data_IF_716623536302
#
_entry.id   IF_716623536302
#
_cell.length_a   1.000
_cell.length_b   1.000
_cell.length_c   1.000
_cell.angle_alpha   90.00
_cell.angle_beta   90.00
_cell.angle_gamma   90.00
#
_symmetry.space_group_name_H-M   'P 1'
#
loop_
_entity.id
_entity.type
_entity.pdbx_description
1 polymer ?
#
# COMPACT_ATOMS: atom_id res chain seq x y z
N UNK A 1 31.21 -33.55 0.65
CA UNK A 1 30.33 -33.08 0.29
C UNK A 1 29.25 -32.45 1.53
N UNK A 2 29.35 -31.15 1.93
CA UNK A 2 28.73 -30.77 3.68
C UNK A 2 28.58 -29.36 3.57
N UNK A 3 28.64 -28.81 2.10
CA UNK A 3 28.15 -27.19 2.51
C UNK A 3 27.12 -27.27 1.93
N UNK A 4 25.80 -27.39 2.08
CA UNK A 4 24.59 -27.26 1.23
C UNK A 4 23.24 -27.31 1.96
N UNK A 5 23.54 -27.28 3.57
CA UNK A 5 22.43 -27.07 4.25
C UNK A 5 22.23 -25.37 5.32
N UNK A 6 23.09 -24.96 5.14
CA UNK A 6 22.70 -23.69 5.81
C UNK A 6 22.27 -22.33 4.36
N UNK A 7 21.59 -22.98 3.39
CA UNK A 7 21.14 -22.22 2.77
C UNK A 7 19.37 -21.56 2.99
N UNK A 8 18.77 -22.72 3.22
CA UNK A 8 17.22 -23.16 3.39
C UNK A 8 16.83 -21.66 4.65
N UNK A 9 17.34 -21.40 5.67
CA UNK A 9 16.58 -20.28 6.44
C UNK A 9 16.32 -18.81 6.41
N UNK A 10 17.14 -18.71 5.47
CA UNK A 10 17.40 -17.54 4.85
C UNK A 10 16.22 -16.75 3.62
N UNK A 11 16.16 -18.15 3.15
CA UNK A 11 14.52 -17.65 1.98
C UNK A 11 13.19 -17.31 2.31
N UNK A 12 12.98 -18.00 3.91
CA UNK A 12 11.58 -17.34 4.71
C UNK A 12 11.63 -16.05 4.97
N UNK A 13 12.62 -15.28 5.37
CA UNK A 13 12.28 -14.10 5.96
C UNK A 13 11.63 -12.70 5.10
N UNK A 14 12.48 -13.17 3.54
CA UNK A 14 12.35 -12.45 2.49
C UNK A 14 10.71 -12.37 2.02
N UNK A 15 9.66 -13.48 2.39
CA UNK A 15 8.51 -13.81 2.12
C UNK A 15 7.55 -13.29 3.05
N UNK A 16 7.69 -12.26 4.00
CA UNK A 16 7.03 -11.84 4.95
C UNK A 16 7.51 -10.37 5.12
N UNK A 17 8.09 -9.53 4.34
CA UNK A 17 8.69 -8.01 4.10
C UNK A 17 7.45 -7.46 3.93
N UNK A 18 6.54 -7.60 2.19
CA UNK A 18 5.36 -6.94 2.16
C UNK A 18 3.92 -6.78 2.75
N UNK A 19 4.27 -8.12 3.66
CA UNK A 19 2.95 -7.80 4.39
C UNK A 19 3.13 -6.84 5.28
N UNK A 20 4.20 -6.81 6.21
CA UNK A 20 4.84 -6.22 7.07
C UNK A 20 4.32 -4.44 6.35
N UNK A 21 4.97 -4.27 5.18
CA UNK A 21 4.77 -3.24 4.59
C UNK A 21 3.28 -2.45 4.18
N UNK A 22 2.16 -3.45 3.57
CA UNK A 22 1.20 -3.25 3.59
C UNK A 22 0.37 -2.95 4.94
N UNK A 23 0.66 -3.91 6.02
CA UNK A 23 0.12 -3.76 7.23
C UNK A 23 0.36 -2.28 7.93
N UNK A 24 1.72 -1.90 7.59
CA UNK A 24 2.13 -0.64 8.50
C UNK A 24 1.04 0.77 7.78
N UNK A 25 1.11 0.06 6.36
CA UNK A 25 0.74 1.57 5.41
C UNK A 25 -1.11 1.47 5.94
N UNK A 26 -1.82 0.49 6.24
CA UNK A 26 -2.90 0.14 6.79
C UNK A 26 -3.63 1.14 7.71
N UNK A 27 -2.38 0.75 8.82
CA UNK A 27 -2.10 1.13 10.03
C UNK A 27 -1.97 3.00 9.76
N UNK A 28 -1.57 3.38 9.04
CA UNK A 28 -1.36 5.04 9.23
C UNK A 28 -2.88 5.38 8.25
N UNK A 29 -3.79 4.58 7.47
CA UNK A 29 -4.65 5.03 7.21
C UNK A 29 -5.94 4.86 8.07
N UNK A 30 -6.31 4.16 8.85
CA UNK A 30 -6.70 3.77 10.08
C UNK A 30 -6.73 4.89 10.81
N UNK A 31 -5.55 5.46 11.17
CA UNK A 31 -5.26 6.66 12.21
C UNK A 31 -5.52 8.00 11.52
N UNK A 32 -5.37 7.90 9.91
CA UNK A 32 -5.86 9.01 9.12
C UNK A 32 -7.11 9.11 9.51
N UNK A 33 -8.06 8.03 9.45
CA UNK A 33 -9.53 8.35 9.65
C UNK A 33 -10.51 8.59 11.09
N UNK A 34 -9.50 8.26 11.98
CA UNK A 34 -9.67 8.12 13.30
C UNK A 34 -9.41 9.77 13.56
N UNK A 35 -8.07 10.74 13.37
CA UNK A 35 -7.39 11.84 13.32
C UNK A 35 -8.82 12.62 12.29
N UNK A 36 -9.13 12.65 11.37
CA UNK A 36 -10.01 13.22 10.52
C UNK A 36 -11.84 13.14 11.53
N UNK A 37 -12.07 11.76 12.26
CA UNK A 37 -13.08 12.00 12.30
C UNK A 37 -13.19 12.26 14.21
N UNK A 38 -11.89 12.11 14.94
CA UNK A 38 -12.07 13.34 15.94
C UNK A 38 -11.79 14.70 15.82
N UNK A 39 -10.95 15.51 14.65
CA UNK A 39 -11.13 16.44 14.17
C UNK A 39 -10.88 17.03 13.77
N UNK A 40 -11.88 17.23 12.52
CA UNK A 40 -11.51 17.50 11.28
C UNK A 40 -10.71 19.12 10.56
N UNK A 41 -10.17 19.44 12.20
CA UNK A 41 -9.80 20.91 11.36
C UNK A 41 -9.01 20.82 11.87
N UNK A 42 -8.08 19.76 12.67
CA UNK A 42 -6.77 19.47 12.73
C UNK A 42 -6.45 18.92 11.47
N UNK A 43 -5.62 19.12 10.56
CA UNK A 43 -5.39 18.32 9.27
C UNK A 43 -3.99 17.19 9.63
N UNK A 44 -4.13 16.88 10.42
CA UNK A 44 -2.61 15.90 10.88
C UNK A 44 -2.89 14.03 10.20
N UNK A 45 -4.59 14.30 9.75
CA UNK A 45 -5.17 13.63 8.99
C UNK A 45 -4.36 13.19 7.27
N UNK A 46 -4.38 14.63 7.02
CA UNK A 46 -3.70 14.72 5.73
C UNK A 46 -2.54 13.87 5.68
N UNK A 47 -1.40 14.08 6.68
CA UNK A 47 0.17 13.87 6.79
C UNK A 47 -0.07 12.17 7.13
N UNK A 48 -1.06 12.02 8.21
CA UNK A 48 -1.16 10.06 8.12
C UNK A 48 -1.68 9.49 6.72
N UNK A 49 -2.46 10.10 5.89
CA UNK A 49 -2.64 9.67 4.36
C UNK A 49 -1.41 9.50 3.72
N UNK A 50 -0.83 10.80 3.53
CA UNK A 50 0.68 10.41 3.01
C UNK A 50 1.80 10.04 3.23
N UNK A 51 1.38 9.32 5.04
CA UNK A 51 2.31 7.82 5.15
C UNK A 51 1.73 6.88 4.53
N UNK A 52 -0.02 6.74 4.52
CA UNK A 52 -0.07 5.52 3.91
C UNK A 52 0.16 5.05 2.25
N UNK A 53 0.25 6.49 1.40
CA UNK A 53 0.47 6.19 0.36
C UNK A 53 2.18 6.52 0.06
N UNK A 54 2.91 6.71 1.03
CA UNK A 54 4.39 6.64 0.76
C UNK A 54 4.32 5.04 0.88
N UNK A 55 3.75 4.42 2.31
CA UNK A 55 4.51 2.82 2.31
C UNK A 55 3.68 2.16 1.30
N UNK A 56 2.31 2.42 0.97
CA UNK A 56 1.84 1.27 -0.27
C UNK A 56 2.79 1.50 -1.60
N UNK A 57 2.94 2.51 -2.01
CA UNK A 57 3.98 2.79 -3.05
C UNK A 57 5.22 2.07 -2.72
N UNK A 58 6.03 2.09 -1.68
CA UNK A 58 6.95 0.81 -1.32
C UNK A 58 6.49 -0.69 -1.05
N UNK A 59 5.56 -1.13 -1.31
CA UNK A 59 5.32 -2.25 -1.44
C UNK A 59 5.15 -2.40 -3.45
N UNK A 60 4.29 -1.69 -3.77
CA UNK A 60 4.30 -1.88 -5.53
C UNK A 60 5.91 -1.54 -6.25
N UNK A 61 6.74 -0.15 -5.28
CA UNK A 61 8.05 -0.18 -5.48
C UNK A 61 8.89 -2.03 -5.56
N UNK A 62 8.97 -2.37 -4.42
CA UNK A 62 9.57 -3.31 -4.23
C UNK A 62 9.36 -4.70 -4.29
N UNK A 63 8.28 -5.03 -4.01
CA UNK A 63 7.38 -6.07 -4.80
C UNK A 63 6.45 -6.35 -5.46
N UNK A 64 6.46 -6.04 -6.84
CA UNK A 64 5.28 -5.59 -7.81
C UNK A 64 4.30 -6.98 -7.77
N UNK A 65 4.99 -8.02 -7.61
CA UNK A 65 3.91 -9.38 -8.02
C UNK A 65 3.54 -10.38 -6.73
N UNK A 66 3.78 -9.36 -5.80
CA UNK A 66 2.79 -9.42 -4.46
C UNK A 66 1.53 -9.37 -5.01
N UNK A 67 0.85 -10.58 -4.27
CA UNK A 67 -0.64 -10.71 -4.01
C UNK A 67 -1.44 -9.50 -3.49
N UNK A 68 -0.64 -8.17 -2.54
CA UNK A 68 -1.14 -7.46 -2.23
C UNK A 68 -1.07 -5.91 -3.14
N UNK A 69 -0.70 -5.81 -4.15
CA UNK A 69 -0.74 -4.53 -4.82
C UNK A 69 -1.59 -3.89 -5.05
N UNK A 70 -2.52 -4.70 -5.78
CA UNK A 70 -4.14 -4.14 -6.02
C UNK A 70 -4.73 -4.17 -4.46
N UNK A 71 -4.92 -4.51 -3.24
CA UNK A 71 -4.79 -3.70 -2.00
C UNK A 71 -3.96 -2.32 -1.86
N UNK A 72 -2.80 -2.50 -2.12
CA UNK A 72 -1.96 -1.09 -1.98
C UNK A 72 -2.36 -0.20 -2.60
N UNK A 73 -2.76 -0.39 -4.12
CA UNK A 73 -3.37 0.98 -4.68
C UNK A 73 -4.78 1.07 -4.23
N UNK A 74 -5.68 0.24 -4.03
CA UNK A 74 -6.92 0.41 -3.48
C UNK A 74 -6.54 1.49 -2.12
N UNK A 75 -5.80 1.57 -0.82
CA UNK A 75 -5.47 2.18 -0.05
C UNK A 75 -4.97 3.48 -0.48
N UNK A 76 -4.08 3.51 -1.28
CA UNK A 76 -3.60 4.89 -2.08
C UNK A 76 -4.74 5.79 -2.26
N UNK A 77 -5.99 5.06 -3.26
CA UNK A 77 -7.14 5.43 -3.65
C UNK A 77 -7.87 6.23 -2.89
N UNK A 78 -8.09 5.27 -1.65
CA UNK A 78 -8.84 5.71 -0.22
C UNK A 78 -8.22 6.89 0.63
N UNK A 79 -6.76 6.56 0.69
CA UNK A 79 -6.11 7.69 1.46
C UNK A 79 -6.39 9.59 0.56
N UNK A 80 -5.97 9.19 -0.79
CA UNK A 80 -6.08 10.43 -1.68
C UNK A 80 -7.80 10.58 -1.71
N UNK A 81 -8.42 10.14 -1.52
CA UNK A 81 -10.12 10.90 -1.58
C UNK A 81 -10.21 11.02 0.52
N UNK A 82 -9.00 10.28 0.91
CA UNK A 82 -9.60 10.98 2.53
C UNK A 82 -8.85 12.53 2.34
N UNK A 83 -7.69 12.69 1.76
CA UNK A 83 -7.39 13.80 1.74
C UNK A 83 -8.07 15.05 1.31
N UNK A 84 -9.14 14.95 -0.23
CA UNK A 84 -9.80 15.70 -0.97
C UNK A 84 -8.95 16.52 -1.38
N UNK A 85 -9.65 17.26 -2.33
CA UNK A 85 -9.66 18.49 -3.17
C UNK A 85 -9.74 17.24 -4.97
N UNK A 86 -9.51 18.18 -5.44
CA UNK A 86 -9.73 17.68 -7.08
C UNK A 86 -9.11 17.20 -7.87
N UNK A 87 -7.28 17.46 -7.27
CA UNK A 87 -6.15 16.74 -7.70
C UNK A 87 -6.10 15.73 -7.15
N UNK A 88 -6.69 15.44 -5.74
CA UNK A 88 -6.08 13.67 -5.11
C UNK A 88 -7.71 13.35 -5.76
N UNK A 89 -8.38 13.60 -6.11
CA UNK A 89 -9.61 12.74 -6.56
C UNK A 89 -9.45 12.38 -7.82
N UNK A 90 -8.36 13.20 -8.51
CA UNK A 90 -8.04 12.57 -10.00
C UNK A 90 -6.72 11.28 -9.64
N UNK A 91 -5.88 11.75 -8.77
CA UNK A 91 -4.74 10.68 -8.16
C UNK A 91 -5.59 9.23 -7.83
N UNK A 92 -6.77 9.23 -7.01
CA UNK A 92 -6.85 8.62 -6.92
C UNK A 92 -8.20 7.49 -7.44
N UNK A 93 -8.66 8.36 -9.00
CA UNK A 93 -8.88 7.20 -10.12
C UNK A 93 -7.62 6.80 -10.61
N UNK A 94 -6.49 6.89 -10.81
CA UNK A 94 -5.66 6.90 -11.58
C UNK A 94 -5.18 5.27 -10.86
N UNK A 95 -5.28 5.89 -9.48
CA UNK A 95 -5.06 4.25 -8.48
C UNK A 95 -6.28 3.16 -8.88
N UNK A 96 -7.21 2.96 -8.93
CA UNK A 96 -8.55 3.26 -9.65
C UNK A 96 -8.28 1.86 -10.62
N UNK A 97 -7.50 3.17 -12.00
CA UNK A 97 -7.32 2.54 -12.98
C UNK A 97 -6.18 1.13 -13.16
N UNK A 98 -4.97 1.44 -12.18
CA UNK A 98 -4.22 0.78 -11.86
C UNK A 98 -4.67 -0.42 -11.95
N UNK A 99 -5.57 -0.90 -10.92
CA UNK A 99 -5.70 -1.90 -10.47
C UNK A 99 -6.83 -2.79 -11.13
N UNK A 100 -7.29 -2.20 -12.19
CA UNK A 100 -8.01 -2.55 -13.29
C UNK A 100 -6.77 -2.97 -14.19
N UNK A 101 -5.78 -3.00 -14.67
CA UNK A 101 -5.02 -2.74 -15.29
C UNK A 101 -3.92 -3.79 -14.69
N UNK A 102 -3.87 -3.73 -13.44
CA UNK A 102 -3.02 -5.27 -12.96
C UNK A 102 -3.77 -6.57 -12.74
N UNK A 103 -4.88 -6.41 -12.57
CA UNK A 103 -5.83 -7.25 -12.91
C UNK A 103 -5.63 -8.21 -14.05
N UNK A 104 -6.09 -7.44 -15.63
CA UNK A 104 -5.87 -7.89 -16.94
C UNK A 104 -4.92 -8.53 -16.80
N UNK A 105 -3.74 -8.10 -16.22
CA UNK A 105 -2.26 -8.49 -16.58
C UNK A 105 -2.09 -9.56 -16.03
N UNK A 106 -2.59 -10.02 -14.72
CA UNK A 106 -2.24 -11.17 -13.85
C UNK A 106 -3.19 -12.64 -15.04
N UNK A 107 -4.32 -12.23 -15.34
CA UNK A 107 -5.07 -13.49 -16.14
C UNK A 107 -4.16 -14.08 -17.21
N UNK A 108 -3.39 -13.21 -17.56
CA UNK A 108 -3.06 -13.78 -18.77
C UNK A 108 -1.92 -14.26 -18.91
N UNK A 109 -1.03 -13.95 -18.01
CA UNK A 109 0.26 -14.28 -17.05
C UNK A 109 -0.30 -15.59 -16.50
#
# INVERSE_FOLDING_TARGET
>A
MKKLLIAFPLLILTSCAYFNIYYNADKYYKEAVSSKKENSRNLSYKSKADSTISKASKLIQYYPNSDLVDDALLLMAKAYVLKGGKDNYMKALTKLDEIEKYYKHKKIN
#
